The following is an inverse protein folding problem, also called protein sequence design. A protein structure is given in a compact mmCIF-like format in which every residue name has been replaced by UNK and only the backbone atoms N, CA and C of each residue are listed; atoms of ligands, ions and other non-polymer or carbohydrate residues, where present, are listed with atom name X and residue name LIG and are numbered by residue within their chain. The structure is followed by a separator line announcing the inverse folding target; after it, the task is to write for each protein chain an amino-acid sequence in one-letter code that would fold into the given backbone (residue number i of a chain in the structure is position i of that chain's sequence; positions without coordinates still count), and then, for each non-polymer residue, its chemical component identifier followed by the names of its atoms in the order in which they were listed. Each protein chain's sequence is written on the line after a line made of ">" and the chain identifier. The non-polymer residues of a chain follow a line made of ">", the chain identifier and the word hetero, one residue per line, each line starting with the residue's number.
data_IF_412368825087
#
_entry.id   IF_412368825087
#
_cell.length_a   1.000
_cell.length_b   1.000
_cell.length_c   1.000
_cell.angle_alpha   90.00
_cell.angle_beta   90.00
_cell.angle_gamma   90.00
#
_symmetry.space_group_name_H-M   'P 1'
#
loop_
_entity.id
_entity.type
_entity.pdbx_description
1 polymer ?
#
# COMPACT_ATOMS: atom_id res chain seq x y z
N UNK A 1 -19.62 -20.61 8.98
CA UNK A 1 -18.46 -20.10 9.36
C UNK A 1 -17.38 -20.64 7.86
N UNK A 2 -17.31 -19.53 7.56
CA UNK A 2 -16.73 -19.41 6.44
C UNK A 2 -16.53 -18.53 5.32
N UNK A 3 -15.95 -17.43 5.58
CA UNK A 3 -15.45 -16.66 4.78
C UNK A 3 -13.52 -15.81 4.70
N UNK A 4 -12.37 -17.10 4.76
CA UNK A 4 -11.09 -16.61 4.91
C UNK A 4 -10.30 -17.26 4.10
N UNK A 5 -11.48 -17.84 3.48
CA UNK A 5 -10.75 -19.24 2.46
C UNK A 5 -9.91 -19.31 1.01
N UNK A 6 -10.04 -17.81 0.38
CA UNK A 6 -8.94 -17.87 -0.88
C UNK A 6 -8.45 -16.04 -0.83
N UNK A 7 -7.99 -15.52 0.18
CA UNK A 7 -6.96 -14.39 -0.24
C UNK A 7 -5.46 -14.97 -0.33
N UNK A 8 -5.05 -14.52 -1.09
CA UNK A 8 -3.76 -14.58 -1.55
C UNK A 8 -2.80 -13.27 -0.57
N UNK A 9 -3.36 -11.93 -0.29
CA UNK A 9 -2.74 -11.38 0.82
C UNK A 9 -3.68 -10.34 0.75
N UNK A 10 -3.33 -9.42 1.71
CA UNK A 10 -3.20 -8.01 2.56
C UNK A 10 -2.63 -6.78 2.18
N UNK A 11 -2.83 -6.22 1.14
CA UNK A 11 -2.41 -4.52 0.66
C UNK A 11 -2.48 -3.53 1.96
N UNK A 12 -1.77 -3.22 2.58
CA UNK A 12 -1.75 -2.13 3.65
C UNK A 12 -1.72 -0.82 2.68
N UNK A 13 -2.10 0.24 2.62
CA UNK A 13 -1.65 1.73 2.21
C UNK A 13 -1.77 2.61 3.23
N UNK A 14 -0.57 3.12 3.09
CA UNK A 14 -0.04 3.36 4.54
C UNK A 14 0.88 4.95 4.09
N UNK A 15 0.52 5.86 4.99
CA UNK A 15 0.87 7.17 4.50
C UNK A 15 1.67 7.55 6.28
N UNK A 16 3.02 8.48 6.38
CA UNK A 16 3.48 9.00 7.53
C UNK A 16 3.01 9.93 8.74
N UNK A 17 1.84 9.81 8.26
CA UNK A 17 0.75 10.30 9.34
C UNK A 17 0.48 8.88 10.64
N UNK A 18 1.00 9.48 11.87
CA UNK A 18 0.33 8.31 12.74
C UNK A 18 -0.61 7.79 12.73
N UNK A 19 -1.87 8.54 13.07
CA UNK A 19 -3.02 7.58 12.23
C UNK A 19 -3.04 7.20 12.05
N UNK A 20 -2.74 6.92 10.41
CA UNK A 20 -2.50 6.03 9.33
C UNK A 20 -2.10 4.25 9.73
N UNK A 21 -0.78 5.00 10.42
CA UNK A 21 0.37 3.58 10.99
C UNK A 21 -0.40 3.18 12.09
N UNK A 22 -1.08 3.39 13.10
CA UNK A 22 -1.69 2.72 14.33
C UNK A 22 -2.54 2.00 13.48
N UNK A 23 -3.63 2.68 12.46
CA UNK A 23 -4.28 2.02 11.45
C UNK A 23 -3.94 0.49 11.02
N UNK A 24 -3.02 1.13 10.42
CA UNK A 24 -2.49 -0.62 10.03
C UNK A 24 -1.92 -1.63 11.22
N UNK A 25 -1.57 -0.87 12.01
CA UNK A 25 -0.88 -2.13 13.33
C UNK A 25 -2.30 -2.86 13.32
N UNK A 26 -3.66 -2.49 13.60
CA UNK A 26 -4.28 -2.69 13.90
C UNK A 26 -5.59 -3.53 12.95
N UNK A 27 -4.89 -3.22 11.91
CA UNK A 27 -5.73 -3.73 10.89
C UNK A 27 -4.79 -4.99 10.24
N UNK A 28 -3.51 -4.53 10.68
CA UNK A 28 -2.65 -6.34 11.04
C UNK A 28 -3.28 -7.05 12.31
N UNK A 29 -3.58 -6.94 13.08
CA UNK A 29 -3.73 -7.96 14.41
C UNK A 29 -4.91 -8.93 13.77
N UNK A 30 -6.17 -7.71 13.09
CA UNK A 30 -6.99 -8.68 12.83
C UNK A 30 -6.91 -9.60 11.53
N UNK A 31 -5.93 -9.29 10.41
CA UNK A 31 -5.86 -9.90 9.35
C UNK A 31 -5.06 -11.18 10.10
N UNK A 32 -4.06 -10.76 10.71
CA UNK A 32 -3.53 -11.99 11.71
C UNK A 32 -4.37 -13.13 12.34
N UNK A 33 -5.38 -12.52 13.16
CA UNK A 33 -6.57 -13.26 13.73
C UNK A 33 -7.56 -14.15 12.36
N UNK A 34 -7.62 -14.00 11.54
CA UNK A 34 -8.09 -14.11 10.30
C UNK A 34 -7.77 -15.10 9.68
N UNK A 35 -6.40 -15.27 9.80
CA UNK A 35 -4.96 -15.97 9.28
C UNK A 35 -4.89 -15.94 7.71
N UNK A 36 -5.08 -14.49 7.38
CA UNK A 36 -3.93 -14.39 6.17
C UNK A 36 -2.66 -14.28 6.55
N UNK A 37 -1.92 -15.13 5.86
CA UNK A 37 -0.43 -15.07 6.50
C UNK A 37 0.50 -14.19 5.83
N UNK A 38 -0.31 -13.47 4.17
CA UNK A 38 0.73 -12.69 3.14
C UNK A 38 0.61 -11.12 3.46
N UNK A 39 0.73 -10.34 3.93
CA UNK A 39 0.75 -8.98 4.15
C UNK A 39 2.14 -7.98 3.46
N UNK A 40 1.66 -6.89 2.65
CA UNK A 40 2.24 -6.34 2.18
C UNK A 40 1.75 -4.81 2.29
N UNK A 41 2.63 -3.73 2.19
CA UNK A 41 2.53 -2.33 2.28
C UNK A 41 2.88 -1.39 1.15
N UNK A 42 2.27 -0.25 0.79
CA UNK A 42 2.72 0.12 -0.35
C UNK A 42 2.50 2.00 0.42
N UNK A 43 3.33 2.65 0.35
CA UNK A 43 4.05 4.20 1.12
C UNK A 43 2.77 5.26 0.09
N UNK A 44 2.42 5.73 0.40
CA UNK A 44 1.07 6.32 0.12
C UNK A 44 1.35 8.02 0.11
N UNK A 45 1.20 8.73 -0.72
CA UNK A 45 1.31 10.71 -0.68
C UNK A 45 2.57 10.53 0.14
N UNK A 46 3.68 9.90 -0.19
CA UNK A 46 5.13 9.89 -0.04
C UNK A 46 5.78 11.52 -0.71
N UNK A 47 6.05 12.14 -0.12
CA UNK A 47 6.68 13.99 -0.30
C UNK A 47 8.20 13.81 -0.60
N UNK A 48 8.96 12.97 0.45
CA UNK A 48 10.56 13.04 0.54
C UNK A 48 11.02 11.71 1.20
N UNK A 49 12.31 11.71 1.41
CA UNK A 49 12.98 10.57 2.03
C UNK A 49 12.35 10.33 3.47
N UNK A 50 12.24 11.36 3.91
CA UNK A 50 11.63 10.95 5.56
C UNK A 50 10.61 10.84 5.57
N UNK A 51 9.29 11.06 4.80
CA UNK A 51 8.15 10.31 4.93
C UNK A 51 8.15 8.88 4.74
N UNK A 52 9.32 8.23 3.82
CA UNK A 52 9.35 6.90 3.52
C UNK A 52 10.19 6.45 4.93
N UNK A 53 10.45 7.11 5.68
CA UNK A 53 12.20 6.77 6.68
C UNK A 53 10.51 6.74 7.71
N UNK A 54 9.77 7.62 7.82
CA UNK A 54 9.00 7.09 8.85
C UNK A 54 7.73 6.27 8.59
N UNK A 55 7.55 6.21 7.59
CA UNK A 55 6.36 4.61 7.41
C UNK A 55 7.00 3.72 7.35
N UNK A 56 8.60 3.56 7.10
CA UNK A 56 9.31 2.08 7.30
C UNK A 56 9.20 2.15 9.09
N UNK A 57 9.04 3.35 9.48
CA UNK A 57 9.89 3.27 11.01
C UNK A 57 8.61 2.67 11.66
N UNK A 58 7.21 3.35 11.41
CA UNK A 58 6.07 3.53 12.03
C UNK A 58 5.22 1.87 11.74
N UNK A 59 5.88 0.94 10.19
CA UNK A 59 5.46 -0.05 10.28
C UNK A 59 5.76 -1.49 10.67
N UNK A 60 5.00 -2.39 11.74
CA UNK A 60 5.03 -3.31 11.84
C UNK A 60 6.30 -4.40 11.28
N UNK A 61 7.38 -4.96 12.48
CA UNK A 61 8.65 -5.47 11.68
C UNK A 61 8.00 -6.91 10.61
N UNK A 62 8.75 -7.07 9.53
CA UNK A 62 8.42 -7.76 8.85
C UNK A 62 7.29 -7.58 7.51
N UNK A 63 6.64 -6.48 7.53
CA UNK A 63 5.91 -5.88 6.26
C UNK A 63 7.08 -5.52 5.44
N UNK A 64 6.76 -5.86 4.32
CA UNK A 64 7.72 -5.53 3.07
C UNK A 64 6.95 -3.90 2.39
N UNK A 65 7.43 -3.12 2.32
CA UNK A 65 7.17 -1.96 1.60
C UNK A 65 7.09 -2.20 -0.23
N UNK A 66 6.37 -2.67 -1.04
CA UNK A 66 6.00 -3.01 -2.86
C UNK A 66 6.33 -2.09 -3.31
N UNK A 67 5.72 -0.58 -3.03
CA UNK A 67 6.29 0.20 -3.53
C UNK A 67 5.64 1.62 -2.67
N UNK A 68 6.40 2.53 -3.23
CA UNK A 68 5.76 4.11 -3.30
C UNK A 68 4.64 4.92 -4.30
N UNK A 69 3.78 5.48 -3.50
CA UNK A 69 3.15 6.63 -4.62
C UNK A 69 3.65 8.17 -3.87
N UNK A 70 4.36 8.78 -5.11
CA UNK A 70 4.57 9.98 -4.45
C UNK A 70 3.07 11.01 -4.50
N UNK A 71 3.19 12.07 -3.85
CA UNK A 71 2.65 13.01 -3.56
C UNK A 71 2.58 13.77 -4.79
N UNK A 72 1.78 13.93 -5.04
CA UNK A 72 1.06 15.10 -6.41
C UNK A 72 0.04 15.80 -6.84
N UNK A 73 0.36 17.48 -6.53
CA UNK A 73 -1.06 18.05 -5.87
C UNK A 73 -2.03 17.91 -7.38
N UNK A 74 -1.81 17.27 -8.34
CA UNK A 74 -2.83 17.48 -9.35
C UNK A 74 -3.74 15.89 -8.96
N UNK A 75 -3.19 14.76 -8.68
CA UNK A 75 -4.07 14.19 -7.54
C UNK A 75 -4.89 14.49 -7.23
N UNK A 76 -4.66 15.25 -5.94
CA UNK A 76 -5.75 15.82 -5.25
C UNK A 76 -6.94 16.98 -5.50
N UNK A 77 -6.46 17.47 -6.59
CA UNK A 77 -7.36 18.28 -7.24
C UNK A 77 -8.41 17.00 -8.61
N UNK A 78 -8.22 16.30 -9.30
CA UNK A 78 -8.77 15.62 -9.71
C UNK A 78 -9.54 14.83 -8.58
N UNK A 79 -9.00 14.45 -7.49
CA UNK A 79 -10.02 13.81 -6.34
C UNK A 79 -11.62 14.51 -5.89
N UNK A 80 -11.01 15.60 -6.32
CA UNK A 80 -12.13 16.76 -5.76
C UNK A 80 -13.35 16.97 -7.27
N UNK A 81 -12.54 17.06 -8.08
CA UNK A 81 -12.95 16.91 -9.40
C UNK A 81 -13.46 15.95 -10.82
N UNK A 82 -13.09 14.87 -9.89
CA UNK A 82 -13.80 13.61 -10.67
C UNK A 82 -12.65 12.97 -12.36
N UNK A 83 -11.93 13.94 -12.31
CA UNK A 83 -11.23 14.03 -13.32
C UNK A 83 -9.75 14.01 -13.40
N UNK A 84 -8.92 13.06 -13.70
CA UNK A 84 -7.28 13.40 -13.68
C UNK A 84 -6.82 14.03 -14.94
N UNK A 85 -6.11 14.89 -15.37
CA UNK A 85 -5.11 15.83 -16.04
C UNK A 85 -4.95 14.50 -17.21
N UNK A 86 -5.38 14.33 -18.35
CA UNK A 86 -4.96 13.86 -19.65
C UNK A 86 -3.79 13.37 -19.60
N UNK A 87 -2.24 14.44 -19.36
CA UNK A 87 -1.56 14.32 -19.21
C UNK A 87 -0.58 13.98 -18.49
N UNK A 88 -1.15 13.57 -16.74
CA UNK A 88 -0.68 12.85 -15.92
C UNK A 88 0.03 11.70 -15.93
N UNK A 89 1.39 11.83 -16.22
CA UNK A 89 2.08 10.59 -15.91
C UNK A 89 2.12 10.26 -14.74
N UNK A 90 2.55 8.65 -14.05
CA UNK A 90 2.60 8.69 -12.24
C UNK A 90 3.12 7.15 -13.06
N UNK A 91 4.56 7.22 -13.43
CA UNK A 91 5.37 6.23 -13.57
C UNK A 91 5.18 4.76 -12.40
N UNK A 92 5.75 5.47 -11.58
CA UNK A 92 5.43 4.60 -9.82
C UNK A 92 4.08 3.65 -9.61
N UNK A 93 2.89 4.63 -10.44
CA UNK A 93 1.82 3.35 -9.96
C UNK A 93 2.19 2.40 -10.87
N UNK A 94 2.19 2.67 -11.91
CA UNK A 94 2.53 1.52 -13.07
C UNK A 94 3.42 0.46 -12.91
N UNK A 95 4.70 1.01 -12.48
CA UNK A 95 5.69 0.15 -11.70
C UNK A 95 5.32 -0.99 -10.63
N UNK A 96 4.45 0.34 -9.61
CA UNK A 96 3.75 -0.80 -8.46
C UNK A 96 2.82 -1.57 -8.92
N UNK A 97 2.23 -1.59 -9.56
CA UNK A 97 1.30 -3.12 -10.40
C UNK A 97 2.30 -3.32 -11.46
N UNK A 98 3.08 -3.56 -12.03
CA UNK A 98 4.17 -4.48 -12.62
C UNK A 98 4.74 -5.21 -11.43
N UNK A 99 4.77 -4.55 -10.17
CA UNK A 99 5.73 -5.77 -9.28
C UNK A 99 4.18 -6.21 -8.64
N UNK A 100 3.34 -5.89 -8.51
CA UNK A 100 2.11 -6.92 -7.52
C UNK A 100 1.88 -7.82 -8.39
N UNK A 101 1.76 -7.82 -9.68
CA UNK A 101 1.98 -8.91 -10.80
C UNK A 101 2.60 -9.99 -10.66
N UNK A 102 4.00 -9.55 -10.52
CA UNK A 102 5.16 -10.29 -10.99
C UNK A 102 5.00 -11.02 -9.30
N UNK A 103 4.56 -10.52 -8.47
CA UNK A 103 3.89 -10.85 -7.05
C UNK A 103 3.52 -12.24 -6.40
N UNK A 104 2.19 -11.99 -7.29
CA UNK A 104 1.35 -12.82 -7.57
C UNK A 104 0.85 -13.79 -8.50
N UNK A 105 1.96 -13.49 -9.79
CA UNK A 105 1.93 -14.38 -11.31
C UNK A 105 2.65 -15.53 -11.27
N UNK A 106 4.03 -15.73 -10.18
CA UNK A 106 4.67 -17.10 -9.61
C UNK A 106 3.34 -18.16 -8.98
N UNK A 107 3.55 -19.13 -9.77
CA UNK A 107 3.08 -20.09 -9.47
C UNK A 107 3.40 -20.80 -8.19
N UNK A 108 2.77 -20.99 -7.16
CA UNK A 108 3.09 -21.83 -5.98
C UNK A 108 3.56 -23.02 -6.51
N UNK A 109 4.25 -23.31 -6.53
CA UNK A 109 4.98 -25.21 -6.54
C UNK A 109 4.65 -25.46 -4.93
#
# INVERSE_FOLDING_TARGET
>A
RGTVRNVDALILIVESDRKTLETAERTLALARELGIERVLAVANRVHDDEDSEQIRAGLPPGIPIVGSIPYVDALRVAARRGALPDDLILPSISELLARLERLFTTPHS
#
